data_IF_014621959695
#
_entry.id   IF_014621959695
#
_cell.length_a   1.000
_cell.length_b   1.000
_cell.length_c   1.000
_cell.angle_alpha   90.00
_cell.angle_beta   90.00
_cell.angle_gamma   90.00
#
_symmetry.space_group_name_H-M   'P 1'
#
loop_
_entity.id
_entity.type
_entity.pdbx_description
1 polymer ?
#
# COMPACT_ATOMS: atom_id res chain seq x y z
N UNK A 1 -9.48 -0.99 18.77
CA UNK A 1 -8.76 0.09 17.78
C UNK A 1 -9.48 -0.45 16.36
N UNK A 2 -9.30 -0.16 15.53
CA UNK A 2 -9.42 -0.56 14.21
C UNK A 2 -9.02 -0.52 12.91
N UNK A 3 -8.59 -1.50 12.62
CA UNK A 3 -7.49 -2.25 11.63
C UNK A 3 -8.25 -2.44 10.03
N UNK A 4 -7.58 -1.43 9.34
CA UNK A 4 -7.99 -2.05 8.04
C UNK A 4 -6.99 -2.01 7.18
N UNK A 5 -6.97 -3.13 6.67
CA UNK A 5 -6.03 -3.92 5.37
C UNK A 5 -6.34 -3.09 4.28
N UNK A 6 -5.04 -2.88 3.43
CA UNK A 6 -4.86 -1.81 2.13
C UNK A 6 -4.19 -2.56 1.41
N UNK A 7 -4.57 -2.63 -0.11
CA UNK A 7 -3.66 -2.96 -1.16
C UNK A 7 -3.43 -1.96 -1.59
N UNK A 8 -1.70 -2.04 -2.10
CA UNK A 8 -1.23 -1.28 -2.66
C UNK A 8 -1.76 -0.27 -3.58
N UNK A 9 -2.67 -1.27 -4.63
CA UNK A 9 -3.61 -1.20 -6.03
C UNK A 9 -4.53 0.13 -5.41
N UNK A 10 -5.37 -0.05 -4.35
CA UNK A 10 -6.05 0.38 -3.82
C UNK A 10 -5.50 1.72 -3.35
N UNK A 11 -4.55 1.93 -2.62
CA UNK A 11 -3.87 3.06 -1.81
C UNK A 11 -3.07 3.94 -3.03
N UNK A 12 -2.92 3.39 -4.12
CA UNK A 12 -2.05 4.05 -4.98
C UNK A 12 -2.39 3.90 -6.53
N UNK A 13 -2.50 4.93 -7.33
CA UNK A 13 -2.23 4.51 -8.90
C UNK A 13 -1.21 3.85 -9.53
N UNK A 14 -1.24 2.62 -9.52
CA UNK A 14 -0.74 1.51 -10.11
C UNK A 14 -0.72 1.36 -11.86
N UNK A 15 -1.24 1.87 -12.49
CA UNK A 15 -1.72 1.41 -13.53
C UNK A 15 -0.50 1.37 -14.34
N UNK A 16 -0.11 2.53 -14.89
CA UNK A 16 1.29 2.36 -15.58
C UNK A 16 2.32 1.25 -15.41
N UNK A 17 2.53 0.75 -14.17
CA UNK A 17 2.77 -0.47 -13.68
C UNK A 17 2.28 -1.50 -14.23
N UNK A 18 1.31 -1.77 -14.10
CA UNK A 18 0.34 -3.05 -13.75
C UNK A 18 0.41 -2.89 -15.73
N UNK A 19 0.49 -1.98 -16.60
CA UNK A 19 0.47 -1.93 -18.13
C UNK A 19 1.70 -3.02 -18.18
N UNK A 20 3.07 -2.31 -17.74
CA UNK A 20 4.05 -3.13 -18.22
C UNK A 20 4.03 -4.19 -17.98
N UNK A 21 3.92 -5.33 -16.48
CA UNK A 21 3.56 -6.58 -16.66
C UNK A 21 2.40 -7.51 -17.71
N UNK A 22 1.18 -6.60 -17.86
CA UNK A 22 0.76 -7.25 -19.20
C UNK A 22 1.30 -7.04 -20.12
N UNK A 23 2.02 -6.53 -20.83
CA UNK A 23 2.66 -6.30 -22.14
C UNK A 23 3.61 -7.01 -22.72
N UNK A 24 4.46 -6.83 -20.64
CA UNK A 24 5.89 -7.23 -21.09
C UNK A 24 6.82 -7.84 -20.35
N UNK A 25 5.51 -8.78 -18.91
CA UNK A 25 5.98 -9.95 -18.33
C UNK A 25 5.92 -9.12 -16.55
N UNK A 26 6.69 -10.47 -16.16
CA UNK A 26 7.13 -9.91 -14.52
C UNK A 26 8.04 -9.50 -14.67
N UNK A 27 9.52 -9.73 -15.22
CA UNK A 27 11.09 -9.30 -15.42
C UNK A 27 10.89 -7.56 -15.38
N UNK A 28 9.98 -7.26 -16.71
CA UNK A 28 9.87 -5.97 -17.12
C UNK A 28 9.59 -5.09 -15.97
N UNK A 29 8.27 -5.34 -15.46
CA UNK A 29 7.19 -5.15 -14.62
C UNK A 29 8.73 -4.72 -13.24
N UNK A 30 9.06 -6.13 -12.87
CA UNK A 30 10.63 -5.67 -11.33
C UNK A 30 11.26 -4.62 -12.19
N UNK A 31 12.22 -4.65 -13.23
CA UNK A 31 13.00 -3.69 -13.33
C UNK A 31 11.81 -2.42 -13.79
N UNK A 32 11.24 -2.39 -14.04
CA UNK A 32 10.35 -0.95 -13.98
C UNK A 32 10.17 -0.21 -12.68
N UNK A 33 9.72 -0.91 -11.26
CA UNK A 33 9.23 -0.76 -10.63
C UNK A 33 10.74 -0.30 -9.34
N UNK A 34 11.80 -1.25 -9.84
CA UNK A 34 13.11 -1.05 -9.27
C UNK A 34 13.78 0.77 -10.05
N UNK A 35 13.32 0.85 -10.73
CA UNK A 35 14.03 2.33 -12.13
C UNK A 35 13.54 3.24 -11.79
N UNK A 36 11.87 2.93 -10.90
CA UNK A 36 11.26 4.10 -10.46
C UNK A 36 10.57 4.29 -9.19
N UNK A 37 12.15 3.67 -7.90
CA UNK A 37 11.76 3.52 -6.94
C UNK A 37 11.50 4.51 -5.92
N UNK A 38 12.13 6.34 -6.57
CA UNK A 38 12.33 7.05 -6.19
C UNK A 38 11.03 7.92 -6.47
N UNK A 39 10.46 7.77 -7.64
CA UNK A 39 9.14 8.80 -8.08
C UNK A 39 7.91 8.04 -7.61
N UNK A 40 7.31 8.73 -6.72
CA UNK A 40 6.24 8.82 -5.75
C UNK A 40 5.27 8.48 -6.52
N UNK A 41 4.31 7.41 -6.45
CA UNK A 41 3.16 7.26 -6.93
C UNK A 41 1.96 8.01 -6.47
N UNK A 42 0.69 7.91 -7.69
CA UNK A 42 0.08 9.56 -7.51
C UNK A 42 -1.24 8.05 -6.57
N UNK A 43 -1.88 9.26 -5.81
CA UNK A 43 -2.90 8.50 -5.30
C UNK A 43 -4.00 7.94 -5.94
N UNK A 44 -4.37 6.52 -5.30
CA UNK A 44 -5.11 5.39 -6.16
C UNK A 44 -7.10 6.06 -5.33
N UNK A 45 -7.82 5.35 -5.70
CA UNK A 45 -9.05 5.53 -5.77
C UNK A 45 -9.15 5.41 -4.25
N UNK A 46 -8.90 5.17 -3.16
CA UNK A 46 -8.74 4.67 -1.67
C UNK A 46 -8.30 5.36 -1.26
N UNK A 47 -7.30 6.14 -1.82
CA UNK A 47 -5.85 7.64 -1.04
C UNK A 47 -6.97 8.27 -0.59
N UNK A 48 -8.22 9.04 -0.86
CA UNK A 48 -8.60 10.23 0.16
C UNK A 48 -9.41 9.70 1.33
N UNK A 49 -9.65 8.45 1.33
CA UNK A 49 -10.61 7.85 2.26
C UNK A 49 -9.59 7.40 2.90
N UNK A 50 -8.33 7.00 3.08
CA UNK A 50 -7.67 6.64 4.45
C UNK A 50 -7.02 7.65 4.67
N UNK A 51 -6.53 8.84 3.49
CA UNK A 51 -6.06 10.19 4.48
C UNK A 51 -6.96 11.16 5.29
N UNK A 52 -8.82 10.62 5.00
CA UNK A 52 -9.55 10.93 5.76
C UNK A 52 -9.67 10.35 7.28
N UNK A 53 -9.12 9.11 7.16
CA UNK A 53 -9.07 7.77 8.15
C UNK A 53 -7.87 8.19 9.32
N UNK A 54 -7.01 8.33 8.68
CA UNK A 54 -5.30 8.57 9.46
C UNK A 54 -5.95 9.97 9.98
N UNK A 55 -6.32 11.32 9.58
CA UNK A 55 -6.98 12.26 10.20
C UNK A 55 -7.75 12.15 11.34
N UNK A 56 -8.43 10.74 11.50
CA UNK A 56 -9.18 11.33 13.20
C UNK A 56 -8.47 10.33 13.81
N UNK A 57 -7.26 10.11 13.63
CA UNK A 57 -5.94 10.26 14.82
C UNK A 57 -5.49 11.08 15.35
N UNK A 58 -5.55 12.59 15.20
CA UNK A 58 -5.16 13.36 15.10
C UNK A 58 -6.21 14.14 16.31
N UNK A 59 -7.24 13.98 15.83
CA UNK A 59 -8.46 14.43 16.87
C UNK A 59 -8.65 13.60 18.25
N UNK A 60 -8.38 12.41 18.15
CA UNK A 60 -8.46 11.60 19.15
C UNK A 60 -7.71 11.57 20.15
N UNK A 61 -7.22 12.28 20.17
CA UNK A 61 -6.01 12.37 21.58
C UNK A 61 -4.42 11.19 21.14
N UNK A 62 -4.00 10.75 22.31
CA UNK A 62 -3.00 10.04 21.91
C UNK A 62 -2.99 8.65 21.62
N UNK A 63 -3.82 8.19 21.80
CA UNK A 63 -4.86 6.65 21.21
C UNK A 63 -5.31 6.78 19.94
N UNK A 64 -4.39 6.26 19.00
CA UNK A 64 -5.34 5.96 17.72
C UNK A 64 -6.05 4.67 17.67
N UNK A 65 -7.33 5.33 17.26
CA UNK A 65 -8.50 4.61 17.08
C UNK A 65 -7.90 3.82 15.35
N UNK A 66 -7.61 4.57 14.37
CA UNK A 66 -7.82 3.60 13.52
C UNK A 66 -5.83 3.21 13.09
N UNK A 67 -5.60 2.19 12.88
CA UNK A 67 -4.81 1.56 12.03
C UNK A 67 -4.71 0.98 11.06
N UNK A 68 -4.28 1.39 9.56
CA UNK A 68 -4.23 1.53 8.11
C UNK A 68 -2.76 0.06 8.55
N UNK A 69 -3.29 -0.70 7.68
CA UNK A 69 -1.78 -1.73 7.11
C UNK A 69 -1.81 -1.69 5.64
N UNK A 70 -0.40 -1.89 5.40
CA UNK A 70 -0.73 -1.97 3.71
C UNK A 70 -0.32 -4.10 3.35
N UNK A 71 -1.39 -4.08 2.76
CA UNK A 71 -1.00 -5.52 1.96
C UNK A 71 -0.80 -5.74 0.92
N UNK A 72 0.35 -6.38 0.09
CA UNK A 72 0.71 -5.98 -0.85
C UNK A 72 1.33 -7.00 -1.82
N UNK A 73 0.55 -7.51 -2.81
CA UNK A 73 1.21 -8.48 -3.39
C UNK A 73 2.67 -8.62 -4.46
N UNK A 74 3.47 -7.09 -4.39
CA UNK A 74 4.46 -7.46 -4.28
C UNK A 74 5.59 -8.06 -3.61
N UNK A 75 6.65 -8.17 -4.17
CA UNK A 75 7.82 -8.81 -3.74
C UNK A 75 8.35 -7.28 -2.56
N UNK A 76 9.33 -7.47 -1.73
CA UNK A 76 10.10 -6.49 -0.93
C UNK A 76 10.73 -5.94 -1.93
N UNK A 77 11.47 -5.83 -2.77
CA UNK A 77 12.36 -5.51 -4.34
C UNK A 77 11.50 -4.43 -4.92
N UNK A 78 10.06 -5.13 -5.72
CA UNK A 78 9.51 -4.40 -5.68
C UNK A 78 8.66 -3.08 -5.28
N UNK A 79 8.38 -3.36 -3.85
CA UNK A 79 7.74 -2.89 -3.46
C UNK A 79 8.38 -1.38 -2.31
N UNK A 80 10.04 -1.57 -2.39
CA UNK A 80 10.23 -0.11 -2.46
C UNK A 80 9.49 0.92 -2.66
N UNK A 81 8.98 1.01 -3.81
CA UNK A 81 8.97 2.26 -4.41
C UNK A 81 7.09 2.43 -3.98
N UNK A 82 6.44 1.64 -3.23
CA UNK A 82 5.32 1.74 -2.35
C UNK A 82 5.66 2.38 -1.05
N UNK A 83 6.81 2.16 -0.62
CA UNK A 83 6.89 2.42 0.45
C UNK A 83 7.95 3.74 0.43
N UNK A 84 8.36 4.49 -0.54
CA UNK A 84 8.96 5.42 -0.44
C UNK A 84 7.87 6.22 -0.88
N UNK A 85 6.49 5.64 -1.30
CA UNK A 85 5.34 6.94 -1.78
C UNK A 85 4.52 7.32 -0.63
N UNK A 86 4.17 5.87 0.31
CA UNK A 86 3.91 6.13 1.74
C UNK A 86 4.65 7.48 2.30
N UNK A 87 5.96 7.50 2.36
CA UNK A 87 6.44 8.80 3.08
C UNK A 87 6.23 9.71 2.48
N UNK A 88 6.52 10.06 1.05
CA UNK A 88 6.64 10.93 0.53
C UNK A 88 4.62 11.88 0.70
N UNK A 89 3.83 11.08 1.05
CA UNK A 89 2.47 11.28 0.86
C UNK A 89 2.80 11.55 2.62
N UNK A 90 3.26 11.41 3.50
CA UNK A 90 2.91 11.73 4.75
C UNK A 90 1.79 10.51 5.50
N UNK A 91 1.80 9.69 4.96
CA UNK A 91 0.84 8.48 5.16
C UNK A 91 2.04 8.01 6.67
N UNK A 92 0.38 7.72 7.64
CA UNK A 92 1.14 7.22 8.57
C UNK A 92 0.59 5.31 8.87
N UNK A 93 1.02 5.01 8.44
CA UNK A 93 1.35 3.63 7.79
C UNK A 93 2.62 2.61 8.44
N UNK A 94 2.77 2.00 9.36
CA UNK A 94 3.74 1.78 10.10
C UNK A 94 4.17 -0.17 9.77
N UNK A 95 2.69 -0.93 9.97
CA UNK A 95 2.83 -1.96 8.84
C UNK A 95 2.44 -2.78 7.89
N UNK A 96 3.44 -3.50 7.10
CA UNK A 96 3.30 -3.80 5.79
C UNK A 96 3.43 -5.39 5.39
N UNK A 97 2.59 -5.85 4.72
CA UNK A 97 3.08 -6.97 4.39
C UNK A 97 3.55 -7.33 2.62
N UNK A 98 4.53 -7.63 2.05
CA UNK A 98 4.94 -7.91 0.90
C UNK A 98 4.56 -8.92 0.60
N UNK A 99 3.41 -9.95 -0.06
CA UNK A 99 3.72 -11.22 -0.28
C UNK A 99 3.62 -12.24 -1.65
N UNK A 100 4.64 -11.38 -2.57
CA UNK A 100 5.62 -12.19 -3.48
C UNK A 100 4.72 -12.72 -4.52
N UNK A 101 3.67 -12.20 -4.61
CA UNK A 101 2.93 -12.75 -6.11
C UNK A 101 1.49 -13.95 -5.12
N UNK A 102 1.81 -13.54 -3.94
CA UNK A 102 0.66 -14.44 -3.23
C UNK A 102 -0.68 -13.29 -2.85
N UNK A 103 -2.03 -13.66 -2.37
CA UNK A 103 -3.00 -13.15 -2.35
C UNK A 103 -2.60 -12.92 -0.95
N UNK A 104 -2.80 -11.46 -0.86
CA UNK A 104 -2.36 -10.43 0.55
C UNK A 104 -3.87 -10.72 1.38
N UNK A 105 -4.96 -11.42 0.92
CA UNK A 105 -6.30 -11.06 1.96
C UNK A 105 -6.26 -12.67 2.92
N UNK A 106 -5.25 -13.46 2.31
CA UNK A 106 -4.69 -14.75 3.51
C UNK A 106 -3.64 -14.09 4.96
N UNK A 107 -2.89 -13.07 4.42
CA UNK A 107 -2.46 -12.11 5.44
C UNK A 107 -3.14 -11.05 6.29
N UNK A 108 -4.43 -10.77 5.71
CA UNK A 108 -5.03 -9.78 6.96
C UNK A 108 -5.82 -10.56 7.82
N UNK A 109 -5.95 -11.40 8.15
CA UNK A 109 -6.43 -11.57 9.61
C UNK A 109 -5.06 -11.60 10.22
N UNK A 110 -4.28 -12.31 9.87
CA UNK A 110 -2.97 -12.09 10.73
C UNK A 110 -2.09 -10.77 11.01
N UNK A 111 -2.88 -9.77 10.45
CA UNK A 111 -2.46 -8.43 10.85
C UNK A 111 -3.63 -7.95 11.88
N UNK A 112 -5.05 -8.99 12.11
CA UNK A 112 -5.80 -8.32 12.82
C UNK A 112 -7.09 -7.17 11.95
N UNK A 113 -7.03 -7.53 10.65
CA UNK A 113 -7.77 -6.43 9.93
C UNK A 113 -8.81 -6.80 10.19
N UNK A 114 -9.83 -6.03 10.44
CA UNK A 114 -11.31 -5.70 10.55
C UNK A 114 -11.67 -5.42 9.54
N UNK A 115 -11.36 -4.67 8.46
CA UNK A 115 -11.57 -4.86 6.99
C UNK A 115 -10.68 -4.76 6.10
N UNK A 116 -11.38 -4.87 5.15
CA UNK A 116 -9.92 -4.87 3.67
C UNK A 116 -10.77 -4.41 2.66
N UNK A 117 -9.66 -3.13 2.06
CA UNK A 117 -9.93 -2.56 1.17
C UNK A 117 -8.97 -2.85 -0.32
#
# INVERSE_FOLDING_TARGET
MLVIGITSRALFDLDNSHKVFEEQGLEAYREYQISKENDALNPGQAFPLVTKLLDLNKHLGQEKSVEVVLLSRNSADTGLRIFNSIEHHNLDIKRAAFCGGNSPHTYAKSFGAHLFL
#
